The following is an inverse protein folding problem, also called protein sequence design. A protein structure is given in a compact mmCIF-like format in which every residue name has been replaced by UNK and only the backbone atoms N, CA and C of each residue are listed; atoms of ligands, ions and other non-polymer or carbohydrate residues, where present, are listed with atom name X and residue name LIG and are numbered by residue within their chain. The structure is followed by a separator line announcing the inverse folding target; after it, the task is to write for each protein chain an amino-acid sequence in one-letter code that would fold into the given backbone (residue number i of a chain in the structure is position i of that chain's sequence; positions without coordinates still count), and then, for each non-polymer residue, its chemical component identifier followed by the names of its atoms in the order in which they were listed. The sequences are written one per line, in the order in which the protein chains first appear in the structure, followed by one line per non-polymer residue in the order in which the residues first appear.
data_IF_594118966703
#
_entry.id   IF_594118966703
#
_cell.length_a   1.000
_cell.length_b   1.000
_cell.length_c   1.000
_cell.angle_alpha   90.00
_cell.angle_beta   90.00
_cell.angle_gamma   90.00
#
_symmetry.space_group_name_H-M   'P 1'
#
loop_
_entity.id
_entity.type
_entity.pdbx_description
1 polymer ?
#
# COMPACT_ATOMS: atom_id res chain seq x y z
N UNK A 1 -31.74 -9.78 -0.04
CA UNK A 1 -31.21 -10.66 -0.33
C UNK A 1 -29.96 -11.41 0.51
N UNK A 2 -29.66 -12.45 0.85
CA UNK A 2 -28.93 -12.88 1.67
C UNK A 2 -27.52 -13.79 0.68
N UNK A 3 -26.21 -13.23 1.03
CA UNK A 3 -25.30 -14.05 0.49
C UNK A 3 -24.72 -15.45 1.33
N UNK A 4 -24.29 -16.08 0.84
CA UNK A 4 -24.48 -17.52 1.32
C UNK A 4 -23.08 -17.38 2.27
N UNK A 5 -23.20 -18.43 3.41
CA UNK A 5 -22.08 -18.31 4.07
C UNK A 5 -20.69 -18.87 3.45
N UNK A 6 -20.14 -19.26 2.44
CA UNK A 6 -19.35 -19.49 1.55
C UNK A 6 -19.19 -17.80 0.51
N UNK A 7 -19.42 -17.67 0.02
CA UNK A 7 -20.00 -16.50 -0.65
C UNK A 7 -19.55 -15.39 0.32
N UNK A 8 -20.03 -15.01 1.33
CA UNK A 8 -19.33 -14.39 2.96
C UNK A 8 -17.92 -14.70 2.87
N UNK A 9 -17.51 -15.94 2.93
CA UNK A 9 -16.08 -16.16 3.69
C UNK A 9 -14.75 -15.74 2.64
N UNK A 10 -15.67 -16.22 1.19
CA UNK A 10 -15.15 -15.78 -0.40
C UNK A 10 -14.83 -14.26 0.00
N UNK A 11 -15.87 -13.57 0.28
CA UNK A 11 -15.17 -11.67 -0.24
C UNK A 11 -14.68 -11.32 1.04
N UNK A 12 -14.56 -12.13 2.33
CA UNK A 12 -13.61 -11.93 3.51
C UNK A 12 -12.06 -12.10 2.85
N UNK A 13 -12.08 -13.30 2.72
CA UNK A 13 -10.45 -13.95 2.17
C UNK A 13 -9.99 -12.80 1.09
N UNK A 14 -10.82 -12.12 -0.05
CA UNK A 14 -10.75 -10.84 -0.79
C UNK A 14 -10.28 -9.62 -0.10
N UNK A 15 -10.98 -9.42 0.76
CA UNK A 15 -10.39 -7.95 1.36
C UNK A 15 -9.27 -7.89 2.27
N UNK A 16 -9.47 -9.18 2.96
CA UNK A 16 -7.91 -9.67 3.48
C UNK A 16 -6.60 -9.64 2.82
N UNK A 17 -6.69 -9.67 1.32
CA UNK A 17 -5.58 -9.49 0.00
C UNK A 17 -5.59 -10.74 -0.23
N UNK A 18 -5.95 -11.69 -0.26
CA UNK A 18 -6.29 -13.19 -0.72
C UNK A 18 -6.23 -12.48 -2.47
N UNK A 19 -5.55 -13.45 -3.08
CA UNK A 19 -5.86 -14.02 -4.49
C UNK A 19 -7.58 -14.59 -4.86
N UNK A 20 -7.85 -14.39 -5.97
CA UNK A 20 -9.33 -14.59 -6.09
C UNK A 20 -9.46 -16.53 -5.63
N UNK A 21 -8.38 -16.89 -6.58
CA UNK A 21 -8.21 -18.48 -6.32
C UNK A 21 -7.87 -19.12 -5.02
N UNK A 22 -7.06 -18.60 -3.92
CA UNK A 22 -6.57 -18.96 -3.02
C UNK A 22 -8.13 -18.91 -1.82
N UNK A 23 -8.77 -17.58 -2.10
CA UNK A 23 -9.82 -17.12 -1.63
C UNK A 23 -10.69 -18.69 -1.59
N UNK A 24 -10.89 -18.62 -2.74
CA UNK A 24 -11.78 -19.56 -3.56
C UNK A 24 -11.59 -21.27 -2.88
N UNK A 25 -9.88 -21.60 -2.78
CA UNK A 25 -9.80 -22.88 -1.48
C UNK A 25 -9.97 -22.70 -0.98
N UNK A 26 -9.92 -21.26 -0.12
CA UNK A 26 -10.33 -21.56 1.48
C UNK A 26 -11.70 -21.72 1.85
N UNK A 27 -12.76 -21.21 0.80
CA UNK A 27 -13.94 -21.26 1.36
C UNK A 27 -14.87 -22.75 0.85
N UNK A 28 -14.26 -22.94 -0.68
CA UNK A 28 -14.82 -23.90 -1.54
C UNK A 28 -14.28 -25.69 -1.42
N UNK A 29 -14.64 -26.30 -1.47
CA UNK A 29 -14.26 -27.83 -1.56
C UNK A 29 -13.56 -27.93 -2.83
N UNK A 30 -12.28 -27.12 -3.00
CA UNK A 30 -11.46 -27.15 -4.13
C UNK A 30 -10.37 -28.09 -3.84
N UNK A 31 -10.34 -28.93 -3.38
CA UNK A 31 -8.87 -30.21 -3.24
C UNK A 31 -8.85 -31.13 -4.23
N UNK A 32 -10.24 -31.54 -5.10
CA UNK A 32 -10.28 -32.17 -6.65
C UNK A 32 -10.24 -32.00 -7.52
N UNK A 33 -10.53 -30.10 -7.72
CA UNK A 33 -10.15 -29.52 -9.09
C UNK A 33 -9.05 -29.18 -9.68
N UNK A 34 -8.94 -29.16 -10.44
CA UNK A 34 -7.78 -28.51 -11.54
C UNK A 34 -7.93 -27.03 -10.84
N UNK A 35 -6.26 -26.83 -11.56
CA UNK A 35 -5.85 -25.33 -11.13
C UNK A 35 -6.96 -24.10 -11.87
N UNK A 36 -7.15 -24.38 -13.41
CA UNK A 36 -8.03 -23.72 -14.70
C UNK A 36 -9.46 -23.80 -14.02
N UNK A 37 -10.19 -24.94 -13.31
CA UNK A 37 -11.31 -25.27 -13.04
C UNK A 37 -11.61 -23.70 -11.95
N UNK A 38 -10.94 -24.38 -10.82
CA UNK A 38 -10.60 -22.72 -9.13
C UNK A 38 -10.44 -21.43 -10.51
N UNK A 39 -9.50 -21.41 -11.04
CA UNK A 39 -9.50 -19.58 -11.63
C UNK A 39 -10.86 -19.48 -12.53
N UNK A 40 -11.16 -20.42 -12.93
CA UNK A 40 -12.66 -19.58 -14.04
C UNK A 40 -13.42 -19.52 -12.77
N UNK A 41 -13.44 -20.35 -11.53
CA UNK A 41 -14.97 -19.95 -10.90
C UNK A 41 -14.57 -19.51 -9.92
N UNK A 42 -13.33 -18.99 -9.13
CA UNK A 42 -13.19 -18.21 -8.52
C UNK A 42 -13.79 -16.17 -9.20
N UNK A 43 -13.41 -16.40 -10.68
CA UNK A 43 -13.63 -15.23 -11.56
C UNK A 43 -15.16 -15.16 -11.72
N UNK A 44 -15.65 -16.01 -11.79
CA UNK A 44 -16.81 -16.29 -11.94
C UNK A 44 -17.59 -15.71 -10.94
N UNK A 45 -17.08 -16.06 -9.56
CA UNK A 45 -17.80 -15.97 -8.09
C UNK A 45 -17.69 -14.36 -7.70
N UNK A 46 -16.46 -13.98 -8.29
CA UNK A 46 -15.66 -12.42 -8.29
C UNK A 46 -17.14 -11.32 -8.87
N UNK A 47 -17.32 -11.77 -10.04
CA UNK A 47 -18.43 -11.20 -11.10
C UNK A 47 -20.05 -11.14 -10.70
N UNK A 48 -20.02 -11.96 -9.99
CA UNK A 48 -21.28 -11.67 -8.88
C UNK A 48 -21.22 -9.99 -8.59
N UNK A 49 -22.41 -9.99 -8.53
CA UNK A 49 -22.81 -8.30 -8.54
C UNK A 49 -22.96 -8.56 -6.75
N UNK A 50 -23.48 -9.24 -6.10
CA UNK A 50 -23.77 -9.24 -4.36
C UNK A 50 -22.60 -9.42 -3.97
N UNK A 51 -21.16 -10.45 -4.61
CA UNK A 51 -20.13 -10.33 -4.17
C UNK A 51 -19.14 -9.33 -4.00
N UNK A 52 -19.18 -8.60 -5.44
CA UNK A 52 -18.20 -7.65 -5.98
C UNK A 52 -18.70 -6.37 -4.65
N UNK A 53 -19.80 -6.33 -4.40
CA UNK A 53 -20.30 -4.92 -3.58
C UNK A 53 -20.05 -5.59 -2.14
N UNK A 54 -20.14 -6.43 -1.36
CA UNK A 54 -19.84 -6.91 -0.30
C UNK A 54 -18.07 -6.74 -0.25
N UNK A 55 -17.45 -7.12 -0.89
CA UNK A 55 -15.58 -7.09 -1.24
C UNK A 55 -15.68 -5.76 -0.87
N UNK A 56 -15.80 -4.64 -1.90
CA UNK A 56 -15.69 -3.03 -1.46
C UNK A 56 -15.98 -2.64 -0.06
N UNK A 57 -17.61 -3.16 0.01
CA UNK A 57 -17.80 -2.61 1.32
C UNK A 57 -16.75 -3.19 2.78
N UNK A 58 -16.63 -4.17 2.51
CA UNK A 58 -15.32 -5.14 3.40
C UNK A 58 -14.27 -4.10 3.32
N UNK A 59 -13.73 -3.57 2.26
CA UNK A 59 -12.56 -2.63 1.95
C UNK A 59 -12.98 -1.73 2.33
N UNK A 60 -13.81 -0.77 2.29
CA UNK A 60 -14.00 0.78 2.84
C UNK A 60 -14.50 0.40 4.52
N UNK A 61 -14.89 -0.73 4.91
CA UNK A 61 -14.61 -0.44 6.30
C UNK A 61 -13.40 -0.88 7.05
N UNK A 62 -12.30 -1.87 6.17
CA UNK A 62 -11.02 -1.99 6.49
C UNK A 62 -10.49 -0.32 6.43
N UNK A 63 -10.61 0.54 5.31
CA UNK A 63 -10.41 1.75 5.08
C UNK A 63 -10.38 2.56 6.39
N UNK A 64 -11.88 2.27 6.56
CA UNK A 64 -12.10 3.48 7.42
C UNK A 64 -11.98 3.12 8.88
N UNK A 65 -11.64 2.10 9.24
CA UNK A 65 -10.83 1.69 10.45
C UNK A 65 -9.02 1.72 10.90
N UNK A 66 -8.46 1.44 9.82
CA UNK A 66 -7.41 1.93 9.39
C UNK A 66 -7.03 3.25 9.51
N UNK A 67 -8.01 4.49 8.86
CA UNK A 67 -7.79 5.80 9.01
C UNK A 67 -8.37 6.24 10.82
N UNK A 68 -9.41 5.53 11.48
CA UNK A 68 -9.59 5.82 12.54
C UNK A 68 -8.27 5.49 13.84
N UNK A 69 -7.83 4.24 13.62
CA UNK A 69 -6.40 3.96 14.38
C UNK A 69 -5.50 5.32 14.17
N UNK A 70 -5.09 5.52 12.84
CA UNK A 70 -4.08 6.32 12.62
C UNK A 70 -4.14 7.74 13.51
N UNK A 71 -5.74 8.25 13.23
CA UNK A 71 -6.41 8.78 13.89
C UNK A 71 -6.19 9.36 15.60
N UNK A 72 -6.44 7.73 16.10
CA UNK A 72 -6.31 7.86 17.69
C UNK A 72 -4.95 7.69 17.99
N UNK A 73 -4.20 7.10 17.03
CA UNK A 73 -2.42 6.80 17.47
C UNK A 73 -1.86 8.71 17.70
N UNK A 74 -2.21 9.18 16.14
CA UNK A 74 -1.86 11.03 16.87
C UNK A 74 -2.61 11.67 18.00
N UNK A 75 -3.63 11.25 18.13
CA UNK A 75 -4.53 12.14 19.34
C UNK A 75 -3.60 11.73 20.86
N UNK A 76 -3.47 10.35 20.46
CA UNK A 76 -2.34 9.49 22.29
C UNK A 76 -0.92 9.92 22.26
N UNK A 77 -0.40 10.34 20.59
CA UNK A 77 0.84 11.20 20.39
C UNK A 77 0.92 12.56 20.90
N UNK A 78 -0.23 13.20 20.64
CA UNK A 78 -0.29 14.91 21.23
C UNK A 78 -0.76 14.97 22.73
N UNK A 79 -1.21 14.03 22.79
CA UNK A 79 -1.71 14.04 24.59
C UNK A 79 0.00 14.04 25.08
N UNK A 80 0.76 12.69 24.73
CA UNK A 80 1.72 12.85 25.26
C UNK A 80 2.68 14.07 25.15
N UNK A 81 2.87 14.17 24.07
CA UNK A 81 3.39 15.83 23.78
C UNK A 81 2.95 16.83 24.56
N UNK A 82 1.77 17.39 25.03
CA UNK A 82 1.44 18.13 25.54
C UNK A 82 1.42 18.12 27.23
N UNK A 83 1.68 17.09 27.81
CA UNK A 83 1.70 16.67 29.17
C UNK A 83 2.93 17.13 29.88
N UNK A 84 3.40 17.96 30.65
CA UNK A 84 4.40 18.39 30.99
C UNK A 84 4.52 17.44 32.30
N UNK A 85 3.50 16.49 33.01
CA UNK A 85 3.86 15.60 33.82
C UNK A 85 4.44 14.54 32.93
N UNK A 86 5.27 13.71 33.55
CA UNK A 86 6.47 12.46 33.20
C UNK A 86 7.41 12.87 32.12
N UNK A 87 8.41 11.70 31.84
CA UNK A 87 9.40 11.36 31.16
C UNK A 87 9.18 12.49 30.06
N UNK A 88 10.64 13.54 29.95
CA UNK A 88 10.87 13.85 28.99
C UNK A 88 11.17 13.23 27.86
N UNK A 89 11.99 12.49 27.84
CA UNK A 89 12.03 11.15 26.77
C UNK A 89 11.13 10.96 25.80
N UNK A 90 9.71 10.51 26.73
CA UNK A 90 8.61 10.36 25.93
C UNK A 90 7.46 11.61 25.35
N UNK A 91 7.70 12.24 25.54
CA UNK A 91 7.43 14.04 24.57
C UNK A 91 7.96 13.84 23.67
N UNK A 92 9.67 13.93 23.83
CA UNK A 92 9.96 13.86 22.56
C UNK A 92 10.65 12.96 21.40
N UNK A 93 9.91 11.79 22.04
CA UNK A 93 9.92 10.82 21.38
C UNK A 93 8.15 10.96 20.61
N UNK A 94 7.41 11.15 21.17
CA UNK A 94 6.06 11.40 20.90
C UNK A 94 6.29 12.53 19.59
N UNK A 95 6.62 13.41 19.43
CA UNK A 95 7.21 14.95 18.72
C UNK A 95 7.65 14.29 17.23
N UNK A 96 9.21 13.48 17.70
CA UNK A 96 9.47 12.57 16.35
C UNK A 96 8.82 11.97 15.61
N UNK A 97 7.35 11.67 16.03
CA UNK A 97 6.91 10.14 15.69
C UNK A 97 5.98 11.33 15.01
N UNK A 98 5.41 12.23 15.59
CA UNK A 98 4.35 13.10 15.31
C UNK A 98 4.71 13.70 13.34
N UNK A 99 6.49 14.39 13.60
CA UNK A 99 7.00 14.95 12.50
C UNK A 99 7.32 13.90 11.66
N UNK A 100 7.79 12.52 11.75
CA UNK A 100 7.71 11.57 11.12
C UNK A 100 6.53 11.24 10.14
N UNK A 101 5.30 11.04 10.94
CA UNK A 101 3.99 10.78 10.36
C UNK A 101 3.50 12.06 9.00
N UNK A 102 4.15 13.03 9.51
CA UNK A 102 3.52 14.22 8.75
C UNK A 102 4.58 15.14 7.61
N UNK A 103 5.75 13.66 7.42
CA UNK A 103 6.58 14.36 6.29
C UNK A 103 7.54 14.87 7.07
N UNK A 104 7.72 15.86 7.74
CA UNK A 104 8.82 16.71 8.31
C UNK A 104 10.03 16.85 8.68
N UNK A 105 10.05 15.39 8.79
CA UNK A 105 11.28 14.72 8.62
C UNK A 105 12.49 14.25 7.43
N UNK A 106 11.36 14.07 6.34
CA UNK A 106 11.91 13.55 5.48
C UNK A 106 12.90 14.67 4.28
N UNK A 107 14.27 14.43 4.11
CA UNK A 107 15.02 15.31 3.16
C UNK A 107 14.66 15.67 1.78
N UNK A 108 14.97 16.74 1.70
CA UNK A 108 14.49 17.39 0.24
C UNK A 108 15.30 16.68 -0.92
N UNK A 109 14.88 16.09 -1.21
CA UNK A 109 15.66 15.22 -2.81
C UNK A 109 15.81 16.25 -3.53
N UNK A 110 17.11 16.68 -3.54
CA UNK A 110 17.82 17.35 -4.50
C UNK A 110 18.05 17.09 -5.67
N UNK A 111 17.71 16.74 -6.91
CA UNK A 111 17.96 15.97 -7.86
C UNK A 111 18.96 16.95 -8.87
N UNK A 112 20.22 16.41 -8.47
CA UNK A 112 21.53 17.02 -9.21
C UNK A 112 21.48 16.10 -10.60
N UNK A 113 20.51 16.24 -11.64
CA UNK A 113 21.05 16.09 -13.16
C UNK A 113 22.13 16.88 -13.59
N UNK A 114 23.14 16.42 -13.59
CA UNK A 114 24.49 16.59 -14.34
C UNK A 114 24.06 16.47 -16.20
N UNK A 115 23.41 17.58 -16.53
CA UNK A 115 23.36 17.70 -18.16
C UNK A 115 24.72 18.18 -18.36
N UNK A 116 25.80 17.68 -18.68
CA UNK A 116 26.39 18.34 -19.65
C UNK A 116 28.26 18.19 -18.94
N UNK A 117 28.40 16.86 -19.17
CA UNK A 117 30.39 16.31 -19.09
C UNK A 117 30.18 15.78 -20.13
N UNK A 118 30.37 15.63 -21.66
CA UNK A 118 30.35 15.21 -22.84
C UNK A 118 30.39 15.57 -24.11
N UNK A 119 31.17 16.17 -23.70
CA UNK A 119 31.85 16.86 -25.31
C UNK A 119 33.25 17.36 -25.29
N UNK A 120 34.47 16.69 -25.40
CA UNK A 120 35.39 17.53 -25.11
C UNK A 120 35.89 16.22 -26.06
N UNK A 121 35.75 15.71 -27.26
CA UNK A 121 36.67 14.65 -27.66
C UNK A 121 36.93 15.31 -29.30
N UNK A 122 37.93 15.66 -29.44
CA UNK A 122 39.45 15.29 -30.75
C UNK A 122 38.79 16.20 -31.88
N UNK A 123 39.29 17.50 -31.61
CA UNK A 123 39.43 18.07 -33.38
C UNK A 123 40.62 18.92 -33.24
N UNK A 124 41.77 18.05 -33.45
CA UNK A 124 43.24 18.58 -33.58
C UNK A 124 44.01 17.51 -34.47
N UNK A 125 43.31 16.97 -35.39
CA UNK A 125 44.04 16.28 -36.47
C UNK A 125 43.86 16.77 -37.92
N UNK A 126 43.40 17.54 -38.11
CA UNK A 126 42.88 18.14 -40.05
C UNK A 126 43.26 19.59 -40.01
N UNK A 127 44.33 20.40 -39.18
CA UNK A 127 44.18 21.53 -39.84
C UNK A 127 45.93 21.83 -40.62
N UNK A 128 46.83 20.31 -40.64
CA UNK A 128 47.82 20.42 -40.77
C UNK A 128 48.15 19.60 -42.53
N UNK A 129 46.98 19.63 -43.60
CA UNK A 129 47.13 18.72 -44.75
C UNK A 129 47.06 19.49 -46.05
N UNK A 130 46.62 20.93 -45.97
CA UNK A 130 46.54 22.04 -46.71
C UNK A 130 46.54 23.65 -46.53
N UNK A 131 48.11 23.30 -46.73
CA UNK A 131 48.64 25.14 -47.25
C UNK A 131 50.07 24.88 -47.12
#
# INVERSE_FOLDING_TARGET
MTLTAKQEGFAQSIADGLTQADAYRANYSAGRMKADSIHVNASKLMADTKVAQRVEQLRADLAEQQLWSRADSVRVLRSIADTNTGPEAARVSSVKELNAMHGYNEPAKVDLTHKGIGRIALEAVDAYSKG
#
